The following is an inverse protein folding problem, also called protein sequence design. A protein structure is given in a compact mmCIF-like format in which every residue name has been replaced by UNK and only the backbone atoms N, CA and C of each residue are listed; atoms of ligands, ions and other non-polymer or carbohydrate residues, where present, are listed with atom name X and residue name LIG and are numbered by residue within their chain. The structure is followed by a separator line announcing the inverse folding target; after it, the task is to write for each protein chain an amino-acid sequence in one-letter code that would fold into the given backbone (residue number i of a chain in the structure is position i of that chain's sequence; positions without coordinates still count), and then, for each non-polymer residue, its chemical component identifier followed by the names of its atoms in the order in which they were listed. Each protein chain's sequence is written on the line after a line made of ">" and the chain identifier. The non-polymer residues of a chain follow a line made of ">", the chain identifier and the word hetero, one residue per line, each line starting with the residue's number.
data_IF_707847505739
#
_entry.id   IF_707847505739
#
_cell.length_a   1.000
_cell.length_b   1.000
_cell.length_c   1.000
_cell.angle_alpha   90.00
_cell.angle_beta   90.00
_cell.angle_gamma   90.00
#
_symmetry.space_group_name_H-M   'P 1'
#
loop_
_entity.id
_entity.type
_entity.pdbx_description
1 polymer ?
#
# COMPACT_ATOMS: atom_id res chain seq x y z
N UNK A 1 -6.06 -27.76 -8.54
CA UNK A 1 -7.07 -26.87 -9.26
C UNK A 1 -7.26 -27.60 -10.55
N UNK A 2 -8.49 -26.87 -10.92
CA UNK A 2 -9.01 -28.23 -12.66
C UNK A 2 -9.46 -27.18 -13.67
N UNK A 3 -10.01 -27.27 -14.66
CA UNK A 3 -10.20 -26.77 -15.87
C UNK A 3 -11.47 -25.62 -15.32
N UNK A 4 -11.95 -25.50 -14.39
CA UNK A 4 -13.14 -24.35 -13.98
C UNK A 4 -12.39 -23.55 -12.55
N UNK A 5 -10.97 -23.96 -13.03
CA UNK A 5 -10.30 -22.47 -11.80
C UNK A 5 -10.28 -21.75 -12.62
N UNK A 6 -9.91 -20.23 -12.78
CA UNK A 6 -9.70 -19.04 -13.58
C UNK A 6 -8.62 -19.02 -13.86
N UNK A 7 -8.21 -18.93 -15.06
CA UNK A 7 -7.06 -18.40 -15.63
C UNK A 7 -5.73 -19.68 -15.72
N UNK A 8 -5.69 -20.63 -13.92
CA UNK A 8 -4.84 -21.19 -13.79
C UNK A 8 -4.33 -22.82 -14.07
N UNK A 9 -5.54 -23.66 -14.66
CA UNK A 9 -5.61 -25.00 -15.14
C UNK A 9 -6.31 -25.71 -16.14
N UNK A 10 -5.82 -26.55 -16.77
CA UNK A 10 -6.65 -26.99 -18.12
C UNK A 10 -7.33 -28.21 -17.55
N UNK A 11 -6.88 -29.42 -16.57
CA UNK A 11 -7.26 -30.42 -16.34
C UNK A 11 -8.65 -30.60 -15.81
N UNK A 12 -9.56 -31.45 -16.78
CA UNK A 12 -10.80 -31.74 -16.67
C UNK A 12 -10.59 -32.64 -15.00
N UNK A 13 -11.78 -32.48 -14.66
CA UNK A 13 -12.55 -32.90 -13.25
C UNK A 13 -12.37 -34.16 -13.59
N UNK A 14 -13.38 -35.09 -14.32
CA UNK A 14 -13.67 -35.99 -14.15
C UNK A 14 -12.33 -36.83 -14.16
N UNK A 15 -11.79 -36.35 -15.39
CA UNK A 15 -10.10 -37.31 -15.85
C UNK A 15 -9.19 -37.23 -14.17
N UNK A 16 -9.27 -36.37 -13.56
CA UNK A 16 -8.06 -35.86 -12.60
C UNK A 16 -8.57 -37.02 -11.44
N UNK A 17 -9.91 -37.26 -11.12
CA UNK A 17 -10.10 -37.94 -9.89
C UNK A 17 -10.37 -39.37 -10.42
N UNK A 18 -10.19 -39.75 -11.93
CA UNK A 18 -10.16 -40.96 -12.04
C UNK A 18 -9.18 -41.26 -11.93
N UNK A 19 -7.94 -40.74 -12.50
CA UNK A 19 -6.67 -41.22 -12.43
C UNK A 19 -6.02 -40.84 -10.89
N UNK A 20 -6.40 -40.51 -10.11
CA UNK A 20 -6.46 -40.30 -8.79
C UNK A 20 -6.31 -41.71 -8.33
N UNK A 21 -8.25 -41.93 -8.35
CA UNK A 21 -8.79 -43.52 -7.92
C UNK A 21 -7.62 -44.74 -8.57
N UNK A 22 -7.47 -44.53 -9.94
CA UNK A 22 -6.37 -45.45 -10.68
C UNK A 22 -5.39 -45.76 -9.82
N UNK A 23 -4.61 -44.66 -9.30
CA UNK A 23 -3.34 -44.46 -8.81
C UNK A 23 -3.63 -45.57 -7.41
N UNK A 24 -4.31 -45.52 -6.71
CA UNK A 24 -4.76 -46.42 -5.38
C UNK A 24 -5.01 -45.07 -4.69
N UNK A 25 -5.20 -43.69 -5.14
CA UNK A 25 -5.33 -42.38 -3.72
C UNK A 25 -6.46 -43.03 -2.50
N UNK A 26 -6.60 -43.05 -1.49
CA UNK A 26 -7.47 -42.72 -0.69
C UNK A 26 -8.37 -41.36 -0.38
N UNK A 27 -8.17 -40.44 -1.70
CA UNK A 27 -9.00 -38.82 -1.27
C UNK A 27 -8.19 -38.06 -2.55
N UNK A 28 -8.64 -37.15 -2.93
CA UNK A 28 -8.25 -36.24 -3.66
C UNK A 28 -8.87 -35.21 -3.25
N UNK A 29 -8.89 -33.39 -3.31
CA UNK A 29 -8.60 -32.72 -2.72
C UNK A 29 -9.42 -31.85 -4.33
N UNK A 30 -10.37 -31.04 -3.68
CA UNK A 30 -10.28 -30.02 -5.33
C UNK A 30 -10.61 -28.67 -4.57
N UNK A 31 -10.03 -28.21 -5.29
CA UNK A 31 -9.74 -26.33 -4.39
C UNK A 31 -9.59 -25.67 -5.73
N UNK A 32 -10.26 -25.21 -6.42
CA UNK A 32 -10.02 -24.47 -7.49
C UNK A 32 -10.35 -22.98 -6.91
N UNK A 33 -9.94 -21.96 -7.79
CA UNK A 33 -9.76 -20.61 -7.19
C UNK A 33 -10.85 -19.50 -7.18
N UNK A 34 -11.98 -19.81 -6.17
CA UNK A 34 -12.39 -18.59 -5.96
C UNK A 34 -14.07 -19.32 -6.29
N UNK A 35 -13.96 -20.34 -6.64
CA UNK A 35 -15.00 -21.50 -7.48
C UNK A 35 -15.29 -22.83 -6.67
N UNK A 36 -16.44 -23.12 -6.95
CA UNK A 36 -16.88 -24.66 -6.09
C UNK A 36 -17.75 -25.32 -7.75
N UNK A 37 -17.54 -24.57 -8.74
CA UNK A 37 -18.36 -25.66 -10.04
C UNK A 37 -17.58 -26.94 -10.40
N UNK A 38 -16.69 -27.63 -9.72
CA UNK A 38 -16.33 -28.28 -10.39
C UNK A 38 -16.60 -29.90 -9.28
N UNK A 39 -17.43 -29.37 -8.09
CA UNK A 39 -17.74 -30.55 -6.84
C UNK A 39 -18.80 -31.17 -7.46
N UNK A 40 -20.13 -31.01 -8.12
CA UNK A 40 -21.28 -32.14 -8.81
C UNK A 40 -20.45 -33.04 -9.42
N UNK A 41 -19.15 -32.17 -10.35
CA UNK A 41 -18.70 -33.32 -11.67
C UNK A 41 -17.35 -34.58 -11.07
N UNK A 42 -16.73 -33.62 -9.71
CA UNK A 42 -15.63 -34.32 -9.03
C UNK A 42 -16.63 -35.58 -8.30
N UNK A 43 -18.10 -35.33 -7.33
CA UNK A 43 -18.59 -35.94 -6.59
C UNK A 43 -18.76 -37.35 -8.12
N UNK A 44 -19.79 -36.70 -8.45
CA UNK A 44 -19.95 -38.07 -9.50
C UNK A 44 -18.66 -38.34 -9.99
N UNK A 45 -17.42 -38.32 -10.61
CA UNK A 45 -16.42 -39.11 -11.00
C UNK A 45 -15.95 -39.99 -10.03
N UNK A 46 -15.87 -39.82 -8.81
CA UNK A 46 -14.96 -40.41 -7.48
C UNK A 46 -16.43 -41.36 -6.71
N UNK A 47 -17.75 -40.91 -6.84
CA UNK A 47 -18.12 -42.08 -6.26
C UNK A 47 -18.12 -43.59 -6.29
N UNK A 48 -18.27 -44.00 -5.56
CA UNK A 48 -17.28 -45.44 -5.22
C UNK A 48 -15.91 -45.98 -5.21
N UNK A 49 -15.61 -44.63 -5.51
CA UNK A 49 -14.22 -45.14 -5.85
C UNK A 49 -12.83 -44.79 -5.20
N UNK A 50 -13.41 -43.38 -4.80
CA UNK A 50 -11.99 -42.48 -3.96
C UNK A 50 -12.87 -41.16 -3.19
N UNK A 51 -12.85 -40.73 -2.14
CA UNK A 51 -13.29 -39.57 -1.42
C UNK A 51 -12.86 -38.36 -1.84
N UNK A 52 -13.66 -37.90 -2.19
CA UNK A 52 -13.18 -36.19 -2.46
C UNK A 52 -13.59 -35.26 -1.17
N UNK A 53 -12.58 -34.33 -1.37
CA UNK A 53 -12.62 -33.36 -0.42
C UNK A 53 -12.45 -32.09 -0.90
N UNK A 54 -13.77 -31.39 -0.61
CA UNK A 54 -14.21 -29.92 -1.10
C UNK A 54 -13.50 -28.33 -0.72
N UNK A 55 -12.75 -27.69 -1.16
CA UNK A 55 -12.53 -26.71 -0.76
C UNK A 55 -12.13 -25.74 -1.69
N UNK A 56 -11.98 -24.63 -1.26
CA UNK A 56 -12.00 -23.52 -2.23
C UNK A 56 -10.49 -22.83 -1.99
N UNK A 57 -9.93 -22.31 -2.86
CA UNK A 57 -8.82 -21.19 -2.59
C UNK A 57 -9.88 -20.10 -2.99
N UNK A 58 -9.48 -19.15 -1.41
CA UNK A 58 -10.13 -17.76 -1.46
C UNK A 58 -9.11 -17.16 -1.33
N UNK A 59 -9.30 -15.80 -1.90
CA UNK A 59 -8.55 -14.90 -1.45
C UNK A 59 -8.37 -13.87 -0.04
N UNK A 60 -8.10 -14.08 1.26
CA UNK A 60 -8.48 -13.65 2.23
C UNK A 60 -7.96 -12.09 2.05
N UNK A 61 -9.03 -10.83 2.37
CA UNK A 61 -8.23 -9.61 2.42
C UNK A 61 -8.63 -9.25 3.86
N UNK A 62 -8.12 -8.23 4.39
CA UNK A 62 -8.08 -8.05 5.91
C UNK A 62 -8.64 -6.39 5.61
N UNK A 63 -9.80 -6.42 5.57
CA UNK A 63 -10.70 -5.19 5.20
C UNK A 63 -9.91 -3.79 6.60
N UNK A 64 -9.35 -4.29 7.78
CA UNK A 64 -9.12 -3.61 8.88
C UNK A 64 -8.03 -2.94 8.51
N UNK A 65 -7.44 -3.02 7.71
CA UNK A 65 -5.79 -2.42 7.34
C UNK A 65 -6.26 -1.53 6.49
N UNK A 66 -7.27 -1.59 5.44
CA UNK A 66 -7.32 -0.43 4.68
C UNK A 66 -8.20 1.07 5.46
N UNK A 67 -8.83 0.69 6.61
CA UNK A 67 -8.80 1.95 7.70
C UNK A 67 -8.04 2.12 8.87
N UNK A 68 -6.52 1.83 8.52
CA UNK A 68 -5.48 2.10 9.26
C UNK A 68 -4.87 2.96 8.91
N UNK A 69 -4.77 4.51 9.13
CA UNK A 69 -4.54 5.44 8.26
C UNK A 69 -3.18 6.18 9.50
N UNK A 70 -2.90 5.76 10.61
CA UNK A 70 -2.06 6.05 11.44
C UNK A 70 -1.25 4.43 11.97
N UNK A 71 -0.12 4.81 11.74
CA UNK A 71 0.99 3.14 12.11
C UNK A 71 2.23 4.02 13.21
N UNK A 72 2.29 2.93 13.92
CA UNK A 72 3.39 3.38 15.21
C UNK A 72 2.22 3.45 16.41
N UNK A 73 3.54 3.92 17.35
CA UNK A 73 2.97 4.54 18.95
C UNK A 73 3.02 5.83 19.32
N UNK A 74 3.37 6.83 18.64
CA UNK A 74 3.71 8.13 18.49
C UNK A 74 2.64 9.08 18.69
N UNK A 75 2.19 9.21 20.01
CA UNK A 75 1.32 10.29 20.08
C UNK A 75 1.43 11.69 19.88
N UNK A 76 0.55 12.68 19.55
CA UNK A 76 0.86 14.41 18.97
C UNK A 76 -0.30 14.73 18.59
N UNK A 77 -0.41 16.06 18.61
CA UNK A 77 -1.51 16.90 18.09
C UNK A 77 -1.10 17.23 16.95
N UNK A 78 -2.35 17.54 15.94
CA UNK A 78 -2.22 18.39 14.34
C UNK A 78 -1.03 19.24 14.40
N UNK A 79 -0.96 20.45 15.38
CA UNK A 79 -0.29 21.48 15.17
C UNK A 79 1.31 21.03 15.42
N UNK A 80 1.74 19.89 16.08
CA UNK A 80 2.82 19.32 16.28
C UNK A 80 3.50 19.27 14.64
N UNK A 81 5.53 19.07 15.11
CA UNK A 81 6.20 18.69 13.75
C UNK A 81 5.38 17.22 12.95
N UNK A 82 5.07 17.40 11.42
CA UNK A 82 4.99 15.80 10.95
C UNK A 82 5.60 16.07 9.51
N UNK A 83 6.90 15.03 9.36
CA UNK A 83 7.35 15.46 8.40
C UNK A 83 6.45 14.48 6.97
N UNK A 84 6.44 15.42 5.94
CA UNK A 84 5.69 14.88 4.64
C UNK A 84 6.78 14.46 3.91
N UNK A 85 6.55 13.18 3.48
CA UNK A 85 7.35 12.81 2.09
C UNK A 85 7.26 12.30 1.32
N UNK A 86 7.88 11.90 0.22
CA UNK A 86 7.72 11.08 -1.02
C UNK A 86 9.01 10.66 -1.05
N UNK A 87 9.18 9.61 -2.65
CA UNK A 87 10.49 9.08 -3.23
C UNK A 87 10.24 8.68 -4.65
N UNK A 88 11.28 9.30 -5.00
CA UNK A 88 11.38 8.46 -6.82
C UNK A 88 12.17 7.17 -6.21
N UNK A 89 11.54 6.28 -7.22
CA UNK A 89 12.42 4.56 -7.23
C UNK A 89 12.35 4.22 -8.94
N UNK A 90 13.63 3.41 -9.13
CA UNK A 90 13.63 2.58 -10.68
C UNK A 90 12.73 1.60 -10.85
N UNK A 91 12.15 1.53 -9.96
CA UNK A 91 10.84 0.60 -10.50
C UNK A 91 9.24 0.33 -9.09
N UNK A 92 8.88 -0.59 -8.53
CA UNK A 92 7.88 -0.40 -7.93
C UNK A 92 8.14 -1.84 -6.85
N UNK A 93 8.71 -2.19 -7.23
CA UNK A 93 9.19 -3.86 -6.85
C UNK A 93 10.72 -3.41 -5.57
N UNK A 94 10.23 -3.60 -4.12
CA UNK A 94 11.14 -3.05 -3.24
C UNK A 94 12.48 -4.44 -3.11
N UNK A 95 11.91 -5.08 -3.27
CA UNK A 95 13.53 -6.50 -3.22
C UNK A 95 14.19 -5.94 -4.65
N UNK A 96 13.78 -5.65 -5.21
CA UNK A 96 14.55 -5.20 -6.90
C UNK A 96 15.18 -4.00 -7.22
N UNK A 97 13.98 -2.42 -6.75
CA UNK A 97 14.24 -1.57 -7.32
C UNK A 97 15.47 -0.87 -6.35
N UNK A 98 15.42 0.48 -6.84
CA UNK A 98 16.29 1.55 -5.75
C UNK A 98 15.98 3.29 -5.74
N UNK A 99 15.74 3.60 -4.74
CA UNK A 99 15.46 4.83 -4.58
C UNK A 99 16.40 5.57 -5.46
N UNK A 100 15.64 6.80 -5.83
CA UNK A 100 16.57 8.13 -7.00
C UNK A 100 16.61 9.11 -6.44
N UNK A 101 15.34 9.44 -5.72
CA UNK A 101 14.92 10.85 -4.77
C UNK A 101 14.14 10.77 -3.63
N UNK A 102 14.65 11.78 -2.59
CA UNK A 102 13.79 11.22 -1.52
C UNK A 102 13.41 12.99 -1.26
N UNK A 103 12.15 13.10 -1.45
CA UNK A 103 11.76 14.99 -0.82
C UNK A 103 11.38 14.64 0.81
N UNK A 104 11.27 15.91 1.22
CA UNK A 104 10.63 15.80 2.85
C UNK A 104 10.30 17.28 2.76
N UNK A 105 9.14 17.43 3.55
CA UNK A 105 8.93 19.00 4.09
C UNK A 105 8.20 18.82 5.84
N UNK A 106 8.72 19.48 6.45
CA UNK A 106 7.87 19.96 7.98
C UNK A 106 7.15 20.71 7.74
N UNK A 107 5.41 20.26 7.69
CA UNK A 107 4.31 21.08 8.16
C UNK A 107 4.33 20.72 10.31
N UNK A 108 4.26 22.44 9.70
CA UNK A 108 3.92 22.43 11.58
C UNK A 108 2.54 23.87 11.85
N UNK A 109 1.79 23.78 12.47
CA UNK A 109 0.79 24.34 12.81
C UNK A 109 0.11 25.13 11.32
N UNK A 110 -0.30 24.13 10.06
CA UNK A 110 -0.30 24.07 9.18
C UNK A 110 0.44 25.23 8.10
N UNK A 111 1.47 24.99 8.60
CA UNK A 111 2.86 25.77 7.55
C UNK A 111 3.48 25.06 7.18
N UNK A 112 4.58 24.80 6.00
CA UNK A 112 5.52 24.25 5.60
C UNK A 112 6.47 25.45 6.16
N UNK A 113 7.39 24.51 7.20
CA UNK A 113 8.60 25.06 7.86
C UNK A 113 9.91 24.86 7.19
N UNK A 114 10.04 23.53 6.72
CA UNK A 114 11.33 23.27 6.02
C UNK A 114 11.37 22.19 5.18
N UNK A 115 12.40 22.30 4.51
CA UNK A 115 12.46 21.22 3.39
C UNK A 115 13.63 21.07 3.51
N UNK A 116 13.76 19.38 2.79
CA UNK A 116 14.62 18.26 2.61
C UNK A 116 14.69 17.61 1.02
N UNK A 117 15.38 17.54 0.37
CA UNK A 117 16.00 16.87 -1.24
C UNK A 117 16.58 16.48 -1.26
N UNK A 118 17.37 14.93 -1.66
CA UNK A 118 18.60 14.69 -2.03
C UNK A 118 17.88 13.80 -3.12
N UNK A 119 18.92 13.33 -4.25
CA UNK A 119 19.00 12.28 -4.89
C UNK A 119 19.73 10.94 -4.33
N UNK A 120 19.59 10.00 -4.83
CA UNK A 120 20.26 8.80 -4.51
C UNK A 120 20.95 8.30 -5.63
N UNK A 121 22.18 8.23 -5.94
CA UNK A 121 22.45 6.88 -6.77
C UNK A 121 22.14 5.52 -6.83
N UNK A 122 21.58 4.92 -7.81
CA UNK A 122 21.13 3.51 -8.04
C UNK A 122 21.86 2.75 -8.01
N UNK A 123 23.09 2.98 -8.56
CA UNK A 123 24.35 1.89 -9.14
C UNK A 123 23.82 0.89 -10.47
N UNK A 124 22.77 1.79 -10.78
CA UNK A 124 22.56 1.44 -12.59
C UNK A 124 21.49 2.54 -12.94
N UNK A 125 22.08 1.99 -14.23
CA UNK A 125 21.16 3.06 -15.08
C UNK A 125 19.84 3.47 -14.91
N UNK A 126 19.30 4.18 -15.42
CA UNK A 126 17.49 4.36 -15.48
C UNK A 126 16.91 4.24 -17.01
N UNK A 127 15.70 3.21 -16.76
CA UNK A 127 15.03 3.12 -18.01
C UNK A 127 14.18 4.15 -18.79
N UNK A 128 14.44 4.15 -20.02
CA UNK A 128 13.85 5.13 -20.63
C UNK A 128 12.17 5.52 -19.58
N UNK A 129 11.14 5.00 -19.62
CA UNK A 129 10.35 4.21 -18.78
C UNK A 129 10.27 5.71 -17.62
N UNK A 130 11.20 5.15 -16.86
CA UNK A 130 11.97 6.13 -15.40
C UNK A 130 11.84 7.43 -15.40
N UNK A 131 12.94 7.70 -16.74
CA UNK A 131 13.35 8.56 -16.89
C UNK A 131 12.37 9.88 -17.55
N UNK A 132 10.98 9.24 -18.27
CA UNK A 132 10.03 9.77 -18.65
C UNK A 132 8.91 10.31 -17.96
N UNK A 133 9.08 9.75 -16.80
CA UNK A 133 8.22 9.38 -15.93
C UNK A 133 8.61 10.46 -14.57
N UNK A 134 9.93 10.37 -14.10
CA UNK A 134 10.32 11.01 -13.10
C UNK A 134 11.27 12.47 -13.72
N UNK A 135 11.63 12.79 -14.96
CA UNK A 135 12.35 13.70 -15.30
C UNK A 135 13.68 13.69 -14.65
N UNK A 136 14.15 12.19 -13.91
CA UNK A 136 15.31 12.22 -13.30
C UNK A 136 16.27 11.36 -14.47
N UNK A 137 17.01 11.71 -14.53
CA UNK A 137 18.43 11.46 -15.79
C UNK A 137 19.51 10.78 -15.05
N UNK A 138 20.12 9.77 -15.76
CA UNK A 138 21.75 8.96 -15.50
C UNK A 138 22.69 10.47 -14.85
N UNK A 139 22.84 11.36 -15.86
CA UNK A 139 23.41 12.30 -15.55
C UNK A 139 22.82 13.10 -13.63
N UNK A 140 22.09 13.12 -13.88
CA UNK A 140 21.41 13.59 -12.32
C UNK A 140 21.81 13.09 -11.18
N UNK A 141 21.81 11.84 -11.76
CA UNK A 141 22.14 10.80 -10.32
C UNK A 141 23.89 10.52 -9.90
N UNK A 142 25.08 10.68 -11.46
CA UNK A 142 26.01 10.54 -11.25
C UNK A 142 26.84 10.56 -10.42
N UNK A 143 26.69 12.09 -9.96
CA UNK A 143 27.56 12.58 -8.65
C UNK A 143 26.19 12.26 -7.01
N UNK A 144 25.29 11.93 -7.34
CA UNK A 144 24.61 12.07 -6.18
C UNK A 144 24.72 10.97 -4.94
N UNK A 145 24.35 11.51 -4.17
CA UNK A 145 24.98 10.30 -2.51
C UNK A 145 24.60 8.82 -2.77
N UNK A 146 25.42 8.07 -1.91
CA UNK A 146 25.09 6.55 -2.12
C UNK A 146 24.22 6.38 -0.91
N UNK A 147 22.98 5.45 -1.33
CA UNK A 147 22.29 4.81 -0.27
C UNK A 147 22.09 5.40 1.28
N UNK A 148 23.50 4.38 1.44
CA UNK A 148 23.60 4.87 3.44
C UNK A 148 24.02 6.38 3.84
N UNK A 149 24.57 7.49 2.95
CA UNK A 149 24.43 9.08 3.06
C UNK A 149 23.00 9.63 2.88
N UNK A 150 22.64 9.73 2.31
CA UNK A 150 21.49 9.76 1.60
C UNK A 150 20.27 9.50 2.91
N UNK A 151 20.51 8.37 3.19
CA UNK A 151 19.16 7.81 4.24
C UNK A 151 19.72 8.35 5.72
N UNK A 152 21.18 8.28 6.29
CA UNK A 152 21.68 9.28 7.17
C UNK A 152 21.36 10.63 7.10
N UNK A 153 21.50 11.20 6.24
CA UNK A 153 20.46 13.14 5.76
C UNK A 153 19.09 12.52 5.94
N UNK A 154 18.14 11.93 5.21
CA UNK A 154 16.98 11.96 5.87
C UNK A 154 16.55 11.87 7.22
N UNK A 155 17.06 10.56 7.55
CA UNK A 155 16.85 9.92 9.03
C UNK A 155 16.98 11.43 10.15
N UNK A 156 18.75 12.04 9.94
CA UNK A 156 18.48 13.20 10.72
C UNK A 156 17.58 14.18 10.57
N UNK A 157 17.18 14.79 9.27
CA UNK A 157 16.03 15.61 8.73
C UNK A 157 14.74 15.22 9.43
N UNK A 158 13.90 13.77 9.57
CA UNK A 158 13.25 13.20 9.90
C UNK A 158 13.22 13.32 11.84
N UNK A 159 14.63 13.49 12.37
CA UNK A 159 14.51 13.51 13.79
C UNK A 159 13.70 13.12 14.51
N UNK A 160 13.36 12.08 14.78
CA UNK A 160 12.35 11.13 15.50
C UNK A 160 10.82 11.47 14.72
N UNK A 161 10.43 12.94 14.52
CA UNK A 161 9.04 13.30 14.23
C UNK A 161 8.46 11.97 13.10
N UNK A 162 6.53 12.04 13.96
CA UNK A 162 6.27 10.98 12.49
C UNK A 162 6.17 11.81 11.46
N UNK A 163 6.37 10.52 10.42
CA UNK A 163 5.81 10.69 8.83
C UNK A 163 4.64 10.84 7.97
N UNK A 164 4.28 11.21 7.29
CA UNK A 164 3.39 11.19 6.44
C UNK A 164 3.96 11.20 4.81
N UNK A 165 2.67 9.98 4.06
CA UNK A 165 3.18 9.96 2.73
C UNK A 165 1.54 9.38 2.08
N UNK A 166 1.48 9.34 0.58
CA UNK A 166 0.50 9.22 0.35
C UNK A 166 0.57 7.62 -0.73
N UNK A 167 -0.38 6.63 0.21
CA UNK A 167 -0.07 5.67 0.09
C UNK A 167 1.47 5.02 0.34
N UNK A 168 1.25 5.93 1.32
CA UNK A 168 2.47 5.49 2.64
C UNK A 168 3.09 4.35 2.86
N UNK A 169 2.45 3.13 2.46
CA UNK A 169 3.21 2.06 2.70
C UNK A 169 4.46 1.71 1.84
N UNK A 170 4.39 2.47 0.64
CA UNK A 170 5.05 2.20 -0.44
C UNK A 170 6.41 2.51 -0.31
N UNK A 171 6.33 3.93 -0.03
CA UNK A 171 7.41 4.52 0.50
C UNK A 171 8.30 4.38 2.04
N UNK A 172 7.58 3.84 2.49
CA UNK A 172 8.07 3.09 3.97
C UNK A 172 8.44 2.30 4.18
N UNK A 173 8.23 1.10 3.28
CA UNK A 173 9.05 -0.06 2.63
C UNK A 173 10.07 0.17 1.92
N UNK A 174 10.30 0.74 1.23
CA UNK A 174 11.74 1.47 0.26
C UNK A 174 12.58 1.31 1.08
N UNK A 175 12.08 2.68 2.11
CA UNK A 175 13.20 3.53 3.32
C UNK A 175 13.63 2.36 4.16
N UNK A 176 12.29 1.59 4.66
CA UNK A 176 12.37 0.42 5.72
C UNK A 176 13.66 -0.78 5.33
N UNK A 177 13.71 -1.14 3.84
CA UNK A 177 14.38 -1.46 3.17
C UNK A 177 15.95 -1.47 2.89
N UNK A 178 16.13 -0.50 2.51
CA UNK A 178 17.42 0.56 2.38
C UNK A 178 17.76 0.78 3.47
N UNK A 179 17.24 1.11 4.58
CA UNK A 179 17.64 1.42 6.16
C UNK A 179 18.27 -0.20 6.63
N UNK A 180 17.66 -1.13 6.42
CA UNK A 180 17.43 -2.78 6.87
C UNK A 180 19.44 -3.05 6.15
N UNK A 181 19.61 -2.44 4.59
CA UNK A 181 20.53 -2.67 3.78
C UNK A 181 21.36 -2.18 4.05
N UNK A 182 21.86 -1.05 4.64
CA UNK A 182 22.91 0.16 5.20
C UNK A 182 22.83 -0.17 6.69
N UNK A 183 22.48 -1.05 7.70
CA UNK A 183 22.57 -1.13 9.12
C UNK A 183 22.17 0.20 9.82
N UNK A 184 21.05 0.40 9.57
CA UNK A 184 20.04 1.82 10.08
C UNK A 184 19.00 1.45 10.33
N UNK A 185 18.80 1.95 11.85
CA UNK A 185 17.41 1.69 12.13
C UNK A 185 16.15 2.65 12.08
N UNK A 186 15.34 1.79 11.32
CA UNK A 186 14.07 3.01 11.14
C UNK A 186 12.62 2.09 11.60
N UNK A 187 12.06 2.75 12.80
CA UNK A 187 10.54 2.29 12.87
C UNK A 187 9.92 3.24 13.20
N UNK A 188 9.43 4.35 12.60
CA UNK A 188 8.57 5.68 12.56
C UNK A 188 7.17 5.32 12.51
N UNK A 189 6.50 6.38 13.31
CA UNK A 189 4.87 6.97 13.44
C UNK A 189 4.98 7.19 11.72
N UNK A 190 3.89 6.70 11.39
CA UNK A 190 3.54 7.83 10.18
C UNK A 190 1.78 7.25 10.00
N UNK A 191 1.87 8.41 8.94
CA UNK A 191 0.00 8.34 8.23
C UNK A 191 -0.13 8.37 6.96
N UNK A 192 -0.77 7.62 6.20
CA UNK A 192 -1.34 7.39 5.34
C UNK A 192 -2.35 8.31 4.77
N UNK A 193 -1.58 9.36 3.90
CA UNK A 193 -3.18 10.32 3.55
C UNK A 193 -4.05 9.68 2.52
N UNK A 194 -3.58 8.74 1.58
CA UNK A 194 -4.47 8.04 1.08
C UNK A 194 -5.65 7.62 1.52
N UNK A 195 -5.31 6.81 2.53
CA UNK A 195 -5.91 6.04 3.31
C UNK A 195 -6.98 7.58 4.21
N UNK A 196 -6.49 8.58 4.66
CA UNK A 196 -7.39 9.53 5.01
C UNK A 196 -8.50 9.70 4.04
N UNK A 197 -7.70 10.41 2.75
CA UNK A 197 -8.39 11.04 1.61
C UNK A 197 -9.88 9.50 1.17
N UNK A 198 -9.56 8.72 1.85
CA UNK A 198 -10.47 7.52 1.35
C UNK A 198 -11.98 7.62 2.33
N UNK A 199 -11.11 7.48 3.32
CA UNK A 199 -12.57 8.27 4.35
C UNK A 199 -13.10 9.63 4.23
N UNK A 200 -12.42 10.71 4.62
CA UNK A 200 -12.63 12.09 4.64
C UNK A 200 -13.45 12.60 3.07
N UNK A 201 -13.13 11.86 2.27
CA UNK A 201 -13.74 12.35 0.53
C UNK A 201 -14.16 10.94 0.51
N UNK A 202 -15.33 10.45 0.46
CA UNK A 202 -15.71 9.28 0.00
C UNK A 202 -16.51 9.66 -1.10
N UNK A 203 -17.05 10.56 -1.65
CA UNK A 203 -17.54 10.78 -3.01
C UNK A 203 -16.26 10.89 -3.93
N UNK A 204 -15.36 10.77 -3.69
CA UNK A 204 -14.12 10.69 -4.93
C UNK A 204 -14.46 9.86 -5.60
N UNK A 205 -14.18 9.08 -6.85
CA UNK A 205 -13.91 7.44 -7.67
C UNK A 205 -12.47 7.06 -7.72
N UNK A 206 -11.62 8.23 -7.43
CA UNK A 206 -10.05 7.66 -7.70
C UNK A 206 -9.50 8.90 -6.64
N UNK A 207 -8.13 8.09 -5.79
CA UNK A 207 -7.56 8.48 -4.64
C UNK A 207 -5.88 9.11 -4.94
N UNK A 208 -5.32 9.42 -6.66
CA UNK A 208 -4.50 9.87 -6.59
C UNK A 208 -4.43 11.21 -6.18
N UNK A 209 -2.56 11.44 -5.83
CA UNK A 209 -2.35 12.78 -5.27
C UNK A 209 -2.99 13.86 -6.12
N UNK A 210 -3.07 14.46 -7.46
CA UNK A 210 -3.10 14.97 -7.96
C UNK A 210 -4.83 15.10 -7.94
N UNK A 211 -5.62 14.05 -8.05
CA UNK A 211 -6.95 13.95 -7.95
C UNK A 211 -7.71 14.72 -6.99
N UNK A 212 -6.95 13.92 -5.27
CA UNK A 212 -7.01 15.01 -4.28
C UNK A 212 -6.81 16.29 -3.93
N UNK A 213 -5.28 16.88 -4.63
CA UNK A 213 -5.27 17.93 -4.55
C UNK A 213 -6.65 18.76 -5.42
N UNK A 214 -6.34 18.39 -6.58
CA UNK A 214 -7.58 19.34 -7.19
C UNK A 214 -8.86 18.98 -6.31
N UNK A 215 -9.50 18.20 -5.81
CA UNK A 215 -10.66 18.03 -5.05
C UNK A 215 -10.56 19.24 -4.07
N UNK A 216 -9.33 19.48 -3.99
CA UNK A 216 -9.00 20.47 -2.41
C UNK A 216 -8.76 21.84 -2.56
N UNK A 217 -9.10 22.06 -3.75
CA UNK A 217 -8.46 23.44 -4.51
C UNK A 217 -7.10 23.81 -4.09
N UNK A 218 -6.35 22.92 -4.03
CA UNK A 218 -4.88 23.13 -3.55
C UNK A 218 -4.11 23.80 -4.99
N UNK A 219 -2.87 24.43 -4.60
CA UNK A 219 -1.94 24.88 -5.94
C UNK A 219 -1.39 23.76 -7.10
N UNK A 220 -2.13 23.74 -7.91
CA UNK A 220 -1.28 23.44 -9.13
C UNK A 220 0.15 23.01 -8.74
N UNK A 221 1.13 21.59 -9.16
CA UNK A 221 2.58 21.49 -8.46
C UNK A 221 2.86 20.78 -10.01
N UNK A 222 4.33 20.31 -9.81
CA UNK A 222 4.83 19.65 -10.46
C UNK A 222 4.84 17.94 -9.72
N UNK A 223 4.15 17.06 -10.59
CA UNK A 223 4.30 16.10 -10.24
C UNK A 223 5.58 15.37 -11.00
N UNK A 224 5.95 13.85 -10.07
CA UNK A 224 7.04 12.90 -9.86
C UNK A 224 8.51 14.16 -9.95
N UNK A 225 8.36 15.11 -8.76
CA UNK A 225 9.58 15.15 -8.21
C UNK A 225 8.65 15.25 -6.25
N UNK A 226 9.55 14.32 -5.72
CA UNK A 226 9.51 13.96 -4.42
C UNK A 226 9.39 15.03 -3.58
N UNK A 227 10.05 16.12 -3.95
CA UNK A 227 10.13 17.27 -2.86
C UNK A 227 8.90 18.02 -3.18
N UNK A 228 8.39 18.04 -4.54
CA UNK A 228 6.69 19.03 -4.61
C UNK A 228 5.67 18.25 -4.52
N UNK A 229 5.93 16.98 -4.29
CA UNK A 229 4.63 15.74 -3.97
C UNK A 229 4.45 15.66 -2.15
N UNK A 230 6.12 15.50 -1.97
CA UNK A 230 5.73 15.78 -0.39
C UNK A 230 5.38 17.03 0.02
N UNK A 231 5.80 18.32 -0.89
CA UNK A 231 4.97 19.33 -0.22
C UNK A 231 3.50 19.20 -0.59
N UNK A 232 2.88 18.27 -1.34
CA UNK A 232 1.51 18.59 -2.21
C UNK A 232 0.70 17.74 -0.76
N UNK A 233 1.19 16.39 -0.04
CA UNK A 233 0.71 15.91 1.16
C UNK A 233 0.67 16.42 2.41
N UNK A 234 1.58 17.97 2.46
CA UNK A 234 1.90 18.30 3.73
C UNK A 234 0.16 19.33 3.78
N UNK A 235 0.41 20.42 2.24
CA UNK A 235 -0.67 21.09 1.99
C UNK A 235 -2.35 20.13 1.56
N UNK A 236 -2.11 18.93 1.67
CA UNK A 236 -3.43 17.96 1.50
C UNK A 236 -3.74 17.89 3.30
N UNK A 237 -2.66 17.53 4.25
CA UNK A 237 -3.25 17.32 5.66
C UNK A 237 -3.84 18.17 6.59
N UNK A 238 -3.10 19.38 6.01
CA UNK A 238 -4.52 20.51 6.30
C UNK A 238 -6.04 20.90 6.54
N UNK A 239 -6.59 20.47 5.31
CA UNK A 239 -7.96 20.59 5.15
C UNK A 239 -8.51 19.15 5.71
N UNK A 240 -7.39 18.02 5.75
CA UNK A 240 -8.07 16.75 6.79
C UNK A 240 -8.01 16.73 8.11
N UNK A 241 -6.79 17.69 8.94
CA UNK A 241 -6.76 17.91 10.25
C UNK A 241 -7.74 19.03 10.25
N UNK A 242 -8.18 19.84 9.66
CA UNK A 242 -9.06 20.68 10.06
C UNK A 242 -10.41 20.34 10.55
N UNK A 243 -10.95 19.45 9.58
CA UNK A 243 -12.12 18.27 9.00
C UNK A 243 -12.26 17.68 10.11
N UNK A 244 -11.04 16.63 10.41
CA UNK A 244 -11.27 15.66 11.71
C UNK A 244 -11.63 16.81 13.04
N UNK A 245 -10.53 17.72 13.37
CA UNK A 245 -11.61 18.38 14.42
C UNK A 245 -12.45 19.03 14.28
N UNK A 246 -12.73 19.64 13.54
CA UNK A 246 -13.95 20.14 13.01
C UNK A 246 -15.90 20.10 13.16
N UNK A 247 -15.29 18.35 12.59
CA UNK A 247 -16.51 17.43 12.27
C UNK A 247 -16.29 15.90 12.98
N UNK A 248 -15.20 15.85 13.52
CA UNK A 248 -15.32 14.53 14.47
C UNK A 248 -14.58 14.76 15.65
N UNK A 249 -13.84 15.58 15.87
CA UNK A 249 -13.80 15.86 17.48
C UNK A 249 -12.55 15.16 17.74
N UNK A 250 -11.77 14.96 16.88
CA UNK A 250 -10.63 14.11 16.63
C UNK A 250 -8.91 15.43 16.45
N UNK A 251 -8.55 15.54 17.53
CA UNK A 251 -7.02 16.12 17.67
C UNK A 251 -5.80 15.61 17.45
N UNK A 252 -5.32 14.38 17.70
CA UNK A 252 -4.44 14.15 17.52
C UNK A 252 -4.37 12.71 16.68
N UNK A 253 -2.70 12.16 16.49
CA UNK A 253 -2.71 11.17 15.20
C UNK A 253 -3.20 10.06 15.80
N UNK A 254 -3.19 9.34 17.51
CA UNK A 254 -3.88 8.25 18.09
C UNK A 254 -5.45 8.09 18.21
N UNK A 255 -6.26 9.32 17.64
CA UNK A 255 -7.47 9.02 17.88
C UNK A 255 -8.11 9.05 16.24
N UNK A 256 -6.85 9.16 15.75
CA UNK A 256 -7.78 9.11 14.09
C UNK A 256 -7.94 7.40 13.74
N UNK A 257 -7.34 6.48 14.30
CA UNK A 257 -7.75 5.23 13.57
C UNK A 257 -8.87 4.96 14.46
N UNK A 258 -9.51 5.35 15.97
CA UNK A 258 -10.16 4.77 16.33
C UNK A 258 -11.36 5.21 15.35
N UNK A 259 -11.56 6.90 15.44
CA UNK A 259 -12.69 7.54 15.17
C UNK A 259 -12.77 7.33 13.59
N UNK A 260 -12.08 6.77 12.73
CA UNK A 260 -12.29 6.72 11.40
C UNK A 260 -13.05 5.39 11.18
N UNK A 261 -13.32 4.39 12.01
CA UNK A 261 -13.61 2.99 12.13
C UNK A 261 -15.22 3.48 12.27
N UNK A 262 -15.86 4.30 12.91
CA UNK A 262 -17.02 4.90 13.05
C UNK A 262 -18.16 5.27 11.76
N UNK A 263 -16.73 6.29 11.09
CA UNK A 263 -17.38 7.12 9.65
C UNK A 263 -18.18 6.17 8.45
N UNK A 264 -17.70 4.54 8.31
CA UNK A 264 -18.30 3.70 7.59
C UNK A 264 -19.69 3.60 7.57
N UNK A 265 -20.36 3.70 6.69
CA UNK A 265 -21.63 2.88 7.23
C UNK A 265 -21.69 1.66 7.25
N UNK A 266 -22.26 0.94 8.00
CA UNK A 266 -22.37 -0.57 7.42
C UNK A 266 -22.96 -1.04 6.32
N UNK A 267 -21.95 -1.50 5.42
CA UNK A 267 -22.89 -1.69 4.13
C UNK A 267 -22.39 -1.38 3.00
N UNK A 268 -21.04 -0.25 3.30
CA UNK A 268 -20.09 0.54 1.83
C UNK A 268 -19.91 -0.71 1.25
N UNK A 269 -20.17 -1.31 -0.34
CA UNK A 269 -19.34 -2.16 -1.04
C UNK A 269 -17.82 -1.32 -0.88
N UNK A 270 -17.08 -2.38 -0.01
CA UNK A 270 -15.96 -2.80 -0.27
C UNK A 270 -15.41 -2.92 -1.87
N UNK A 271 -14.64 -2.57 -2.64
CA UNK A 271 -14.13 -2.52 -3.39
C UNK A 271 -13.30 -3.76 -3.94
N UNK A 272 -13.45 -4.86 -2.63
CA UNK A 272 -13.35 -6.14 -3.44
C UNK A 272 -14.06 -7.00 -3.14
N UNK A 273 -14.52 -8.11 -3.56
CA UNK A 273 -15.77 -8.93 -3.59
C UNK A 273 -14.86 -9.71 -2.09
N UNK A 274 -16.18 -9.65 -1.14
CA UNK A 274 -15.93 -10.49 0.50
C UNK A 274 -16.10 -12.00 -0.52
N UNK A 275 -14.77 -12.46 0.24
CA UNK A 275 -14.89 -14.09 0.17
C UNK A 275 -14.58 -14.07 1.28
N UNK A 276 -15.69 -15.25 1.80
CA UNK A 276 -15.96 -15.82 3.12
C UNK A 276 -15.08 -17.08 2.38
N UNK A 277 -14.27 -17.76 3.59
CA UNK A 277 -14.16 -18.66 4.25
C UNK A 277 -14.84 -19.60 4.94
N UNK A 278 -15.74 -20.43 4.85
CA UNK A 278 -16.52 -21.30 5.38
C UNK A 278 -15.54 -22.30 5.73
N UNK A 279 -15.12 -22.96 7.14
CA UNK A 279 -14.78 -24.31 6.94
C UNK A 279 -16.11 -25.41 6.91
N UNK A 280 -15.51 -25.90 5.73
CA UNK A 280 -17.12 -27.38 5.35
C UNK A 280 -16.04 -28.45 6.33
N UNK A 281 -16.98 -29.02 7.70
CA UNK A 281 -16.58 -30.08 8.71
C UNK A 281 -17.12 -31.11 7.91
#
# INVERSE_FOLDING_TARGET
>A
HTQMSTMDALTDVGKVVKQAAAWGHPAIAITDHGTVQAFPKARDAGKGKIKILYGVEGYFVNNLDDRIAVHGPQEQAFSDEIVCFDIETTGLKVEREAITEIGAVVLKNGEITERFQTFVNPNRRLTPEIIGLTGITDAMLADAPQLKEALTAFLRFVNGRPLAAHNAEFDISFIRAGCRKVGLDFAPTYVDSLILAQNLLPELGKYKLDIVAEHLDLPAFNHHRASDDAAMVGYMLIPFFEKMERELGIHSLQQINGEMLKLRPRGSKSRFPKHIIIPVS
#
